data_IF_960758261100
#
_entry.id   IF_960758261100
#
_cell.length_a   1.000
_cell.length_b   1.000
_cell.length_c   1.000
_cell.angle_alpha   90.00
_cell.angle_beta   90.00
_cell.angle_gamma   90.00
#
_symmetry.space_group_name_H-M   'P 1'
#
loop_
_entity.id
_entity.type
_entity.pdbx_description
1 polymer ?
#
# COMPACT_ATOMS: atom_id res chain seq x y z
N UNK A 1 18.09 7.12 -0.72
CA UNK A 1 16.72 6.66 -1.87
C UNK A 1 16.31 5.43 -1.70
N UNK A 2 15.29 5.02 -1.22
CA UNK A 2 14.47 3.73 -1.39
C UNK A 2 14.15 3.22 -2.67
N UNK A 3 14.17 1.74 -2.74
CA UNK A 3 13.81 1.10 -3.66
C UNK A 3 12.27 0.40 -3.20
N UNK A 4 11.37 -0.03 -4.49
CA UNK A 4 10.25 -0.13 -4.38
C UNK A 4 9.91 -1.41 -3.73
N UNK A 5 10.66 -2.34 -3.66
CA UNK A 5 10.75 -3.97 -3.03
C UNK A 5 11.26 -3.35 -1.75
N UNK A 6 11.89 -2.18 -1.12
CA UNK A 6 11.88 -2.41 0.31
C UNK A 6 10.74 -1.26 0.85
N UNK A 7 9.79 -1.09 -0.25
CA UNK A 7 8.77 0.03 0.09
C UNK A 7 7.50 -1.20 0.65
N UNK A 8 7.88 -2.20 -0.46
CA UNK A 8 6.98 -3.43 -0.69
C UNK A 8 7.14 -4.11 1.16
N UNK A 9 8.74 -4.45 1.06
CA UNK A 9 9.14 -5.04 2.54
C UNK A 9 8.46 -4.41 4.05
N UNK A 10 8.38 -3.11 3.60
CA UNK A 10 7.33 -2.96 5.19
C UNK A 10 6.16 -2.31 5.07
N UNK A 11 5.18 -2.54 3.87
CA UNK A 11 3.68 -2.00 3.57
C UNK A 11 3.51 -3.53 4.11
N UNK A 12 4.00 -4.69 3.96
CA UNK A 12 3.82 -6.36 4.42
C UNK A 12 3.80 -6.36 6.34
N UNK A 13 4.87 -5.58 6.71
CA UNK A 13 4.63 -5.39 7.99
C UNK A 13 3.68 -4.48 8.42
N UNK A 14 2.56 -3.74 8.21
CA UNK A 14 1.75 -2.69 8.77
C UNK A 14 0.34 -3.49 8.63
N UNK A 15 0.21 -3.79 10.45
CA UNK A 15 -0.80 -3.91 10.85
C UNK A 15 -1.04 -2.98 12.69
N UNK A 16 -2.14 -2.88 12.20
CA UNK A 16 -2.76 -1.29 13.37
C UNK A 16 -3.91 -0.62 12.88
N UNK A 17 -4.44 0.42 14.02
CA UNK A 17 -5.92 1.06 13.40
C UNK A 17 -5.75 1.05 12.25
N UNK A 18 -7.34 0.46 12.01
CA UNK A 18 -7.72 1.13 10.48
C UNK A 18 -7.76 2.07 9.99
N UNK A 19 -7.82 3.42 10.91
CA UNK A 19 -7.94 5.08 11.01
C UNK A 19 -6.28 5.43 10.22
N UNK A 20 -5.19 4.71 10.75
CA UNK A 20 -3.96 5.05 10.58
C UNK A 20 -2.99 4.32 8.95
N UNK A 21 -3.92 3.10 8.78
CA UNK A 21 -3.26 2.68 7.51
C UNK A 21 -2.83 3.44 6.42
N UNK A 22 -3.35 4.88 6.58
CA UNK A 22 -2.82 5.68 5.33
C UNK A 22 -2.18 5.76 5.71
N UNK A 23 -1.64 6.92 6.73
CA UNK A 23 0.09 7.15 7.13
C UNK A 23 0.55 6.68 7.13
N UNK A 24 0.46 5.02 7.71
CA UNK A 24 1.62 3.88 7.57
C UNK A 24 1.85 3.89 6.17
N UNK A 25 1.22 3.75 5.52
CA UNK A 25 1.38 3.63 3.94
C UNK A 25 2.29 4.90 3.36
N UNK A 26 1.85 5.34 3.74
CA UNK A 26 2.73 6.73 3.49
C UNK A 26 3.80 7.06 3.74
N UNK A 27 4.16 6.60 5.13
CA UNK A 27 5.74 6.35 5.75
C UNK A 27 6.55 5.35 5.52
N UNK A 28 5.66 4.04 4.74
CA UNK A 28 6.23 3.00 3.99
C UNK A 28 7.16 3.61 2.94
N UNK A 29 6.52 4.92 1.81
CA UNK A 29 7.35 5.26 0.72
C UNK A 29 7.82 6.31 1.50
N UNK A 30 8.25 6.88 2.62
CA UNK A 30 9.09 7.90 3.01
C UNK A 30 10.88 7.44 2.34
N UNK A 31 10.89 8.23 1.62
CA UNK A 31 12.61 8.40 0.95
C UNK A 31 12.54 7.46 -0.57
N UNK A 32 11.19 6.90 -0.69
CA UNK A 32 11.07 6.51 -2.53
C UNK A 32 10.86 7.75 -3.32
N UNK A 33 11.29 7.90 -4.50
CA UNK A 33 11.26 8.71 -5.74
C UNK A 33 10.70 8.01 -6.70
N UNK A 34 10.18 8.53 -7.88
CA UNK A 34 10.29 7.62 -9.26
C UNK A 34 10.24 9.04 -10.35
N UNK A 35 11.92 8.71 -11.10
CA UNK A 35 11.45 10.61 -12.25
C UNK A 35 11.51 11.44 -11.32
N UNK A 36 11.55 11.69 -9.96
CA UNK A 36 11.56 12.88 -8.80
C UNK A 36 10.68 13.20 -8.77
N UNK A 37 9.53 12.10 -8.59
CA UNK A 37 8.06 12.65 -8.17
C UNK A 37 8.12 11.35 -7.18
N UNK A 38 7.73 12.28 -5.42
CA UNK A 38 7.69 11.69 -4.54
C UNK A 38 5.73 11.79 -3.62
N UNK A 39 5.36 12.37 -4.47
CA UNK A 39 3.52 12.45 -4.34
C UNK A 39 3.46 11.17 -4.51
N UNK A 40 2.60 10.39 -3.38
CA UNK A 40 2.18 9.09 -3.63
C UNK A 40 0.51 9.02 -3.46
N UNK A 41 -0.02 8.01 -4.67
CA UNK A 41 -1.28 8.18 -4.64
C UNK A 41 -1.92 6.80 -4.27
N UNK A 42 -2.92 6.35 -3.15
CA UNK A 42 -3.41 5.46 -2.89
C UNK A 42 -5.05 5.21 -2.92
N UNK A 43 -5.27 4.53 -3.92
CA UNK A 43 -6.79 4.60 -4.64
C UNK A 43 -7.18 2.85 -4.83
N UNK A 44 -8.93 2.51 -4.26
CA UNK A 44 -9.29 1.33 -3.94
C UNK A 44 -9.31 0.63 -5.42
N UNK A 45 -8.88 -0.62 -5.14
CA UNK A 45 -8.61 -1.58 -6.35
C UNK A 45 -9.70 -2.50 -6.08
N UNK A 46 -11.12 -2.32 -6.68
CA UNK A 46 -11.96 -3.42 -6.60
C UNK A 46 -11.84 -4.69 -6.87
N UNK A 47 -11.09 -4.47 -8.31
CA UNK A 47 -10.65 -5.61 -8.89
C UNK A 47 -10.22 -6.84 -8.95
N UNK A 48 -9.16 -6.50 -7.41
CA UNK A 48 -8.32 -7.66 -6.75
C UNK A 48 -8.95 -8.07 -5.41
N UNK A 49 -10.16 -7.11 -4.97
CA UNK A 49 -10.89 -8.28 -4.02
C UNK A 49 -11.24 -9.23 -3.70
N UNK A 50 -10.94 -9.77 -2.43
CA UNK A 50 -10.95 -11.43 -1.93
C UNK A 50 -12.11 -11.28 -1.60
N UNK A 51 -13.28 -12.43 -0.71
CA UNK A 51 -13.82 -12.54 -0.09
C UNK A 51 -13.39 -11.75 1.39
N UNK A 52 -11.92 -12.15 1.58
CA UNK A 52 -11.66 -11.46 3.01
C UNK A 52 -11.28 -10.21 3.45
N UNK A 53 -10.66 -9.41 1.61
CA UNK A 53 -9.90 -8.22 1.90
C UNK A 53 -9.90 -7.38 1.12
N UNK A 54 -9.39 -6.05 1.54
CA UNK A 54 -9.78 -5.19 0.40
C UNK A 54 -8.67 -4.95 -0.36
N UNK A 55 -8.73 -4.96 -1.74
CA UNK A 55 -7.29 -4.38 -2.34
C UNK A 55 -7.08 -2.75 -2.83
N UNK A 56 -5.91 -2.05 -2.55
CA UNK A 56 -5.44 -1.26 -2.57
C UNK A 56 -4.26 -1.24 -3.38
N UNK A 57 -4.52 -0.24 -4.74
CA UNK A 57 -3.18 0.49 -5.37
C UNK A 57 -2.86 1.52 -4.96
N UNK A 58 -1.47 1.17 -4.58
CA UNK A 58 -0.57 2.82 -4.42
C UNK A 58 0.65 2.35 -5.30
N UNK A 59 1.05 4.17 -5.23
CA UNK A 59 2.25 4.28 -6.27
C UNK A 59 2.89 5.61 -6.08
N UNK A 60 3.92 6.08 -6.95
CA UNK A 60 4.05 7.60 -6.89
C UNK A 60 2.72 7.88 -8.71
N UNK A 61 2.87 9.19 -7.97
CA UNK A 61 1.58 9.54 -9.49
C UNK A 61 2.61 10.05 -10.69
N UNK A 62 3.07 8.64 -11.54
CA UNK A 62 3.93 9.08 -12.83
C UNK A 62 3.16 8.02 -13.30
N UNK A 63 3.14 8.19 -15.04
CA UNK A 63 2.58 6.82 -15.69
C UNK A 63 4.20 6.24 -15.54
N UNK A 64 3.71 5.11 -15.51
CA UNK A 64 4.79 3.81 -15.53
C UNK A 64 5.53 3.73 -14.29
N UNK A 65 5.47 4.26 -13.48
CA UNK A 65 5.58 4.35 -11.86
C UNK A 65 5.26 2.68 -11.42
N UNK A 66 6.01 1.69 -10.94
CA UNK A 66 5.64 0.59 -10.32
C UNK A 66 4.92 0.95 -9.27
N UNK A 67 3.62 0.21 -9.18
CA UNK A 67 2.76 -0.18 -8.37
C UNK A 67 2.34 -1.10 -7.00
N UNK A 68 2.52 -0.79 -5.58
CA UNK A 68 2.14 -2.04 -5.10
C UNK A 68 0.54 -1.97 -4.96
N UNK A 69 0.12 -3.25 -4.75
CA UNK A 69 -1.28 -4.15 -4.48
C UNK A 69 -1.10 -4.69 -3.58
N UNK A 70 -1.77 -4.07 -2.20
CA UNK A 70 -1.66 -4.45 -0.91
C UNK A 70 -3.04 -5.15 -0.48
N UNK A 71 -3.18 -6.35 -0.20
CA UNK A 71 -4.70 -6.86 0.41
C UNK A 71 -4.87 -6.68 1.91
N UNK A 72 -5.88 -6.00 2.37
CA UNK A 72 -5.59 -5.29 3.62
C UNK A 72 -7.28 -5.91 3.87
N UNK A 73 -7.47 -6.96 5.29
CA UNK A 73 -8.39 -7.06 6.28
C UNK A 73 -8.38 -6.62 7.02
N UNK A 74 -10.00 -5.50 7.33
CA UNK A 74 -10.29 -4.67 8.22
C UNK A 74 -10.79 -5.87 9.95
N UNK A 75 -10.64 -6.29 9.73
CA UNK A 75 -11.08 -7.75 10.90
C UNK A 75 -12.54 -7.35 10.84
N UNK A 76 -13.29 -7.83 12.01
CA UNK A 76 -14.44 -8.20 12.17
C UNK A 76 -15.31 -6.86 12.30
N UNK A 77 -14.38 -5.89 13.42
CA UNK A 77 -14.99 -4.62 14.27
C UNK A 77 -14.44 -3.72 13.39
N UNK A 78 -13.70 -3.70 12.04
CA UNK A 78 -13.44 -2.81 11.52
C UNK A 78 -12.83 -1.33 12.30
N UNK A 79 -12.03 -2.31 13.68
CA UNK A 79 -11.08 -1.34 14.54
C UNK A 79 -9.27 -1.70 14.42
N UNK A 80 -9.19 -2.69 13.68
CA UNK A 80 -7.84 -3.06 12.97
C UNK A 80 -7.80 -3.14 11.67
N UNK A 81 -6.71 -2.94 10.70
CA UNK A 81 -6.32 -3.49 9.35
C UNK A 81 -4.79 -3.73 9.41
N UNK A 82 -4.85 -4.76 8.95
CA UNK A 82 -3.67 -5.76 8.65
C UNK A 82 -3.36 -6.02 7.31
N UNK A 83 -2.37 -5.68 6.45
CA UNK A 83 -1.97 -5.82 5.56
C UNK A 83 -1.90 -7.66 5.23
N UNK A 84 -2.55 -8.24 4.91
CA UNK A 84 -2.74 -10.00 4.54
C UNK A 84 -1.67 -9.97 3.76
N UNK A 85 -1.15 -9.20 2.72
CA UNK A 85 -0.80 -9.80 1.25
C UNK A 85 -0.23 -8.28 0.74
N UNK A 86 0.72 -8.28 -0.10
CA UNK A 86 1.37 -7.31 -1.05
C UNK A 86 2.32 -7.61 -2.03
N UNK A 87 1.99 -7.39 -3.08
CA UNK A 87 3.01 -6.92 -4.45
C UNK A 87 3.15 -6.41 -5.08
N UNK A 88 4.23 -6.47 -6.70
CA UNK A 88 4.20 -5.04 -7.13
C UNK A 88 3.71 -5.65 -8.27
N UNK A 89 2.62 -4.76 -8.96
CA UNK A 89 2.10 -4.78 -10.08
C UNK A 89 2.60 -3.62 -11.06
N UNK A 90 2.92 -4.01 -12.72
CA UNK A 90 3.21 -2.68 -13.42
C UNK A 90 1.86 -2.26 -14.21
#
# INVERSE_FOLDING_TARGET
>A
MKYIEDVLEDIKQIDGPSGKLRDRILDAYDGYEYNGVSEISIDRYIKEDTMKAKAYRIGANYPGSPKIIALIDDGKDHYVSTVIDAYIKE
#
